data_IF_778772629148
#
_entry.id   IF_778772629148
#
_cell.length_a   1.000
_cell.length_b   1.000
_cell.length_c   1.000
_cell.angle_alpha   90.00
_cell.angle_beta   90.00
_cell.angle_gamma   90.00
#
_symmetry.space_group_name_H-M   'P 1'
#
loop_
_entity.id
_entity.type
_entity.pdbx_description
1 polymer ?
#
# COMPACT_ATOMS: atom_id res chain seq x y z
N UNK A 1 -1.53 5.26 -10.12
CA UNK A 1 -1.61 5.56 -8.90
C UNK A 1 -3.47 4.77 -8.92
N UNK A 2 -3.50 4.29 -7.95
CA UNK A 2 -5.00 3.88 -7.95
C UNK A 2 -4.99 3.33 -6.30
N UNK A 3 -6.33 3.46 -5.91
CA UNK A 3 -6.73 3.17 -4.12
C UNK A 3 -6.44 1.70 -4.00
N UNK A 4 -6.34 0.64 -4.77
CA UNK A 4 -5.80 -0.61 -4.63
C UNK A 4 -4.39 -0.80 -4.50
N UNK A 5 -3.78 -0.15 -5.28
CA UNK A 5 -2.35 0.24 -4.85
C UNK A 5 -2.07 0.89 -3.46
N UNK A 6 -2.54 1.87 -2.73
CA UNK A 6 -2.51 2.30 -1.56
C UNK A 6 -2.81 1.72 -0.68
N UNK A 7 -3.83 0.23 -1.04
CA UNK A 7 -4.00 -0.48 -0.14
C UNK A 7 -2.80 -1.62 0.38
N UNK A 8 -2.51 -1.84 -1.01
CA UNK A 8 -1.62 -2.81 -1.08
C UNK A 8 0.29 -2.05 -0.02
N UNK A 9 0.13 -0.81 -0.07
CA UNK A 9 1.21 -0.12 0.41
C UNK A 9 1.22 -0.30 2.19
N UNK A 10 -0.30 -0.21 2.47
CA UNK A 10 -0.70 0.09 4.35
C UNK A 10 -0.71 -1.41 4.19
N UNK A 11 -1.36 -2.39 3.77
CA UNK A 11 -1.23 -4.22 3.70
C UNK A 11 0.30 -4.72 4.34
N UNK A 12 1.26 -4.06 3.30
CA UNK A 12 2.68 -4.39 3.57
C UNK A 12 3.63 -4.10 4.61
N UNK A 13 3.03 -2.72 4.72
CA UNK A 13 3.43 -2.40 6.19
C UNK A 13 2.89 -2.53 7.33
N UNK A 14 1.54 -2.86 7.43
CA UNK A 14 1.21 -3.38 8.57
C UNK A 14 1.69 -4.69 8.87
N UNK A 15 2.00 -5.76 7.52
CA UNK A 15 2.04 -7.14 7.58
C UNK A 15 3.67 -7.46 8.08
N UNK A 16 4.41 -6.33 7.42
CA UNK A 16 5.64 -6.67 7.63
C UNK A 16 6.47 -6.77 6.73
N UNK A 17 6.07 -7.31 5.89
CA UNK A 17 6.61 -8.56 4.80
C UNK A 17 5.44 -8.51 3.69
N UNK A 18 6.33 -8.44 2.24
CA UNK A 18 5.63 -8.67 1.24
C UNK A 18 4.60 -10.35 1.29
N UNK A 19 5.16 -10.86 1.22
CA UNK A 19 4.73 -12.12 1.30
C UNK A 19 3.55 -12.59 2.48
N UNK A 20 3.53 -12.25 3.50
CA UNK A 20 2.34 -12.04 4.16
C UNK A 20 1.02 -11.19 3.41
N UNK A 21 1.55 -9.63 3.42
CA UNK A 21 0.63 -9.42 2.50
C UNK A 21 -0.04 -9.69 1.21
N UNK A 22 0.81 -11.17 0.58
CA UNK A 22 0.21 -11.18 -0.52
C UNK A 22 -1.06 -12.44 -0.03
N UNK A 23 -0.50 -12.58 1.03
CA UNK A 23 -1.86 -13.73 1.65
C UNK A 23 -2.50 -13.22 2.09
N UNK A 24 -2.89 -12.14 2.49
CA UNK A 24 -3.97 -11.58 3.38
C UNK A 24 -4.81 -10.77 2.07
N UNK A 25 -4.05 -10.44 0.77
CA UNK A 25 -5.30 -9.47 -0.02
C UNK A 25 -4.90 -11.03 -1.19
N UNK A 26 -4.91 -11.76 -1.17
CA UNK A 26 -5.50 -13.12 -1.87
C UNK A 26 -4.58 -12.67 -3.56
N UNK A 27 -3.47 -12.46 -3.26
CA UNK A 27 -3.00 -12.35 -4.59
C UNK A 27 -1.00 -13.16 -4.21
N UNK A 28 -1.07 -13.41 -5.98
CA UNK A 28 0.58 -13.31 -6.15
C UNK A 28 1.54 -12.59 -5.03
N UNK A 29 2.40 -13.19 -4.71
CA UNK A 29 3.55 -12.31 -4.31
C UNK A 29 4.34 -11.34 -5.15
N UNK A 30 4.43 -12.04 -6.61
CA UNK A 30 5.08 -11.13 -7.98
C UNK A 30 4.10 -10.55 -8.18
N UNK A 31 2.61 -10.51 -8.20
CA UNK A 31 1.68 -9.02 -8.74
C UNK A 31 2.09 -8.72 -7.51
N UNK A 32 2.06 -8.84 -6.31
CA UNK A 32 2.11 -7.74 -5.41
C UNK A 32 3.22 -6.82 -5.77
N UNK A 33 4.36 -7.62 -5.56
CA UNK A 33 5.79 -6.95 -5.82
C UNK A 33 5.74 -5.60 -6.89
N UNK A 34 4.82 -6.43 -8.32
CA UNK A 34 4.70 -6.00 -9.61
C UNK A 34 4.13 -4.29 -9.13
N UNK A 35 3.30 -4.60 -8.41
CA UNK A 35 2.36 -3.46 -8.32
C UNK A 35 2.86 -2.19 -7.57
N UNK A 36 3.64 -2.41 -6.68
CA UNK A 36 4.26 -1.47 -5.76
C UNK A 36 5.36 -1.34 -6.80
N UNK A 37 6.16 -1.68 -7.73
CA UNK A 37 7.56 -1.21 -8.40
C UNK A 37 7.00 -0.23 -9.44
N UNK A 38 5.57 -0.52 -10.38
CA UNK A 38 5.00 0.47 -10.90
C UNK A 38 4.63 1.34 -9.87
N UNK A 39 4.20 1.88 -8.82
CA UNK A 39 3.69 2.90 -8.52
C UNK A 39 4.96 3.75 -7.96
N UNK A 40 5.88 2.89 -7.35
CA UNK A 40 7.08 3.56 -7.05
C UNK A 40 7.59 4.71 -8.45
N UNK A 41 7.66 3.73 -9.56
CA UNK A 41 8.07 4.40 -10.85
C UNK A 41 7.14 5.77 -11.58
N UNK A 42 5.70 5.39 -10.96
CA UNK A 42 5.12 6.45 -11.79
C UNK A 42 5.42 7.59 -10.73
N UNK A 43 5.26 7.38 -9.14
CA UNK A 43 5.83 8.68 -8.07
C UNK A 43 7.35 9.09 -8.42
N UNK A 44 8.40 8.38 -9.00
CA UNK A 44 9.49 8.61 -8.95
C UNK A 44 10.12 8.86 -7.18
N UNK A 45 10.11 7.63 -6.52
CA UNK A 45 10.38 7.42 -5.47
C UNK A 45 10.26 6.08 -4.92
N UNK A 46 11.42 5.65 -4.13
CA UNK A 46 11.12 4.57 -3.42
C UNK A 46 10.29 4.20 -2.12
N UNK A 47 9.72 3.78 -1.91
CA UNK A 47 8.53 3.81 -0.64
C UNK A 47 9.26 2.44 0.17
N UNK A 48 9.62 1.51 -0.13
CA UNK A 48 10.33 0.28 0.40
C UNK A 48 11.71 0.42 0.43
N UNK A 49 12.43 0.15 1.24
CA UNK A 49 14.03 -0.05 0.87
C UNK A 49 14.06 -1.61 1.58
N UNK A 50 14.91 -2.20 0.48
CA UNK A 50 14.78 -4.13 0.75
C UNK A 50 16.15 -4.23 1.29
N UNK A 51 16.01 -4.64 2.51
CA UNK A 51 17.50 -5.26 2.82
C UNK A 51 17.14 -6.94 2.78
N UNK A 52 18.45 -7.43 3.98
CA UNK A 52 17.76 -9.06 3.93
C UNK A 52 17.41 -9.47 5.10
N UNK A 53 16.87 -7.77 5.60
CA UNK A 53 16.47 -8.53 7.16
C UNK A 53 14.66 -7.98 6.79
N UNK A 54 14.13 -7.67 5.55
CA UNK A 54 13.11 -7.35 4.94
C UNK A 54 13.05 -6.41 5.10
N UNK A 55 11.75 -5.63 4.70
CA UNK A 55 11.19 -4.28 3.83
C UNK A 55 10.99 -3.69 5.25
N UNK A 56 11.62 -2.42 5.14
CA UNK A 56 11.59 -0.84 6.00
C UNK A 56 10.90 -0.23 5.19
N UNK A 57 10.63 0.83 5.07
CA UNK A 57 10.27 2.20 4.75
C UNK A 57 11.43 2.80 4.85
N UNK A 58 11.12 3.65 3.75
CA UNK A 58 12.11 5.12 3.05
C UNK A 58 11.74 6.13 3.58
N UNK A 59 12.33 7.43 4.17
CA UNK A 59 12.03 8.24 4.83
C UNK A 59 10.71 8.99 3.54
N UNK A 60 10.96 9.02 2.25
CA UNK A 60 9.90 9.34 1.23
C UNK A 60 8.54 8.47 1.49
N UNK A 61 9.45 6.96 1.45
CA UNK A 61 7.94 5.69 1.78
C UNK A 61 7.14 6.54 3.65
N UNK A 62 7.50 6.93 3.97
CA UNK A 62 7.00 7.18 5.26
C UNK A 62 6.08 8.42 5.22
N UNK A 63 6.62 9.52 4.55
CA UNK A 63 6.00 10.20 3.98
C UNK A 63 4.56 10.01 3.41
N UNK A 64 4.90 9.22 2.77
CA UNK A 64 3.72 8.52 1.18
C UNK A 64 2.71 7.88 2.03
N UNK A 65 2.86 7.12 2.60
CA UNK A 65 1.87 5.96 3.62
C UNK A 65 0.76 7.25 4.61
N UNK A 66 1.84 8.33 4.65
CA UNK A 66 0.77 8.64 5.77
C UNK A 66 -0.23 9.61 4.75
N UNK A 67 -0.05 10.18 3.59
CA UNK A 67 -1.10 10.71 2.82
C UNK A 67 -1.68 9.40 2.15
N UNK A 68 -1.15 8.08 2.10
CA UNK A 68 -1.55 7.11 1.52
C UNK A 68 -3.07 6.75 2.76
N UNK A 69 -2.39 6.58 3.51
CA UNK A 69 -4.17 6.35 5.26
C UNK A 69 -5.02 7.25 4.80
N UNK A 70 -4.37 8.88 4.49
CA UNK A 70 -5.44 9.88 4.73
C UNK A 70 -6.69 9.76 3.34
N UNK A 71 -5.67 9.38 2.17
CA UNK A 71 -6.59 9.54 1.19
C UNK A 71 -7.89 8.36 0.71
N UNK A 72 -6.86 7.01 1.92
CA UNK A 72 -7.90 5.77 1.72
C UNK A 72 -8.93 5.89 2.80
N UNK A 73 -8.87 6.35 3.89
CA UNK A 73 -9.79 7.57 5.02
C UNK A 73 -10.69 8.21 4.23
N UNK A 74 -10.71 8.90 3.54
CA UNK A 74 -11.07 9.62 2.96
C UNK A 74 -12.53 8.67 1.92
N UNK A 75 -11.40 8.29 0.97
CA UNK A 75 -12.08 7.14 0.33
C UNK A 75 -13.27 6.12 0.82
N UNK A 76 -12.95 5.39 2.11
CA UNK A 76 -14.26 4.76 2.91
C UNK A 76 -15.11 5.25 3.48
N UNK A 77 -14.93 7.12 3.89
CA UNK A 77 -16.02 7.46 4.30
C UNK A 77 -16.52 8.22 3.43
N UNK A 78 -16.65 8.53 2.11
CA UNK A 78 -16.93 8.07 0.90
C UNK A 78 -17.87 7.30 0.84
N UNK A 79 -17.44 6.35 0.78
CA UNK A 79 -18.63 4.49 0.27
C UNK A 79 -19.63 4.87 1.42
N UNK A 80 -19.22 4.71 2.52
CA UNK A 80 -20.01 4.78 3.65
C UNK A 80 -21.45 5.63 3.55
N UNK A 81 -20.72 7.22 3.38
CA UNK A 81 -21.87 7.71 3.12
C UNK A 81 -23.06 7.47 2.48
N UNK A 82 -22.64 6.93 1.21
CA UNK A 82 -23.72 6.27 -0.10
C UNK A 82 -23.84 5.38 0.02
N UNK A 83 -23.02 3.97 1.24
CA UNK A 83 -23.49 2.79 0.89
C UNK A 83 -24.38 2.17 1.96
N UNK A 84 -24.03 2.80 3.13
CA UNK A 84 -24.28 2.50 4.42
C UNK A 84 -25.69 3.93 4.95
N UNK A 85 -26.97 2.94 3.96
CA UNK A 85 -28.04 3.88 3.85
C UNK A 85 -28.72 3.24 5.08
N UNK A 86 -28.70 2.86 6.36
CA UNK A 86 -29.83 2.16 6.93
C UNK A 86 -30.46 3.27 7.73
#
# INVERSE_FOLDING_TARGET
>A
MTLQQLRYIVTIVNCGSISEAAKQLFITQPSLSNSVKELEKEMGISIFNRSSKGIALSSQGMEFLSYARQVLEQAELLEQHYTNKK
#
